data_IF_390386007869
#
_entry.id   IF_390386007869
#
_cell.length_a   1.000
_cell.length_b   1.000
_cell.length_c   1.000
_cell.angle_alpha   90.00
_cell.angle_beta   90.00
_cell.angle_gamma   90.00
#
_symmetry.space_group_name_H-M   'P 1'
#
loop_
_entity.id
_entity.type
_entity.pdbx_description
1 polymer ?
#
# COMPACT_ATOMS: atom_id res chain seq x y z
N UNK A 1 44.50 -6.22 -42.13
CA UNK A 1 44.34 -5.68 -40.84
C UNK A 1 42.85 -5.23 -40.68
N UNK A 2 41.91 -5.10 -39.46
CA UNK A 2 41.25 -4.52 -38.82
C UNK A 2 40.15 -3.95 -39.62
N UNK A 3 38.52 -4.19 -39.39
CA UNK A 3 37.81 -4.97 -38.19
C UNK A 3 37.23 -3.57 -37.89
N UNK A 4 35.67 -4.08 -37.75
CA UNK A 4 34.54 -3.10 -37.37
C UNK A 4 33.34 -3.90 -37.91
N UNK A 5 33.09 -4.77 -37.23
CA UNK A 5 31.10 -5.75 -37.00
C UNK A 5 30.79 -4.55 -36.25
N UNK A 6 29.90 -3.40 -37.37
CA UNK A 6 28.75 -2.81 -36.72
C UNK A 6 27.55 -3.74 -36.01
N UNK A 7 27.63 -4.58 -34.96
CA UNK A 7 26.26 -4.76 -34.61
C UNK A 7 25.29 -3.77 -34.18
N UNK A 8 24.36 -3.41 -35.36
CA UNK A 8 23.43 -2.74 -34.90
C UNK A 8 22.20 -3.64 -34.73
N UNK A 9 21.83 -3.88 -33.43
CA UNK A 9 20.96 -4.72 -32.84
C UNK A 9 19.54 -3.16 -32.97
N UNK A 10 18.87 -4.17 -34.41
CA UNK A 10 17.44 -3.26 -34.49
C UNK A 10 16.87 -3.94 -32.95
N UNK A 11 16.77 -3.29 -31.92
CA UNK A 11 15.36 -3.56 -30.77
C UNK A 11 14.37 -3.37 -31.95
N UNK A 12 13.53 -4.22 -31.45
CA UNK A 12 12.25 -4.24 -32.11
C UNK A 12 11.96 -2.60 -30.81
N UNK A 13 11.06 -1.75 -31.53
CA UNK A 13 10.66 -0.95 -30.67
C UNK A 13 9.15 -1.37 -30.17
N UNK A 14 9.68 -1.74 -28.62
CA UNK A 14 8.52 -2.20 -28.45
C UNK A 14 7.08 -1.00 -28.39
N UNK A 15 5.99 -1.93 -28.85
CA UNK A 15 4.92 -1.42 -29.16
C UNK A 15 4.57 -1.36 -27.28
N UNK A 16 4.69 -0.19 -27.53
CA UNK A 16 3.42 0.27 -26.13
C UNK A 16 2.34 -0.20 -26.16
N UNK A 17 1.80 -1.31 -25.81
CA UNK A 17 0.52 -1.59 -25.80
C UNK A 17 -0.24 -0.41 -24.78
N UNK A 18 -1.33 0.05 -25.57
CA UNK A 18 -2.67 0.81 -25.04
C UNK A 18 -3.01 0.65 -23.68
N UNK A 19 -2.85 -0.66 -23.35
CA UNK A 19 -3.28 -1.15 -21.81
C UNK A 19 -2.36 -0.45 -20.94
N UNK A 20 -0.90 0.17 -21.09
CA UNK A 20 0.12 0.99 -20.07
C UNK A 20 -0.70 2.27 -19.28
N UNK A 21 -1.92 3.02 -20.16
CA UNK A 21 -2.70 3.99 -19.64
C UNK A 21 -3.53 3.63 -19.11
N UNK A 22 -3.78 2.61 -19.15
CA UNK A 22 -4.85 2.25 -17.41
C UNK A 22 -4.19 3.16 -16.19
N UNK A 23 -4.86 4.40 -15.72
CA UNK A 23 -4.24 4.91 -14.44
C UNK A 23 -4.91 3.64 -13.42
N UNK A 24 -3.80 3.04 -12.94
CA UNK A 24 -4.00 2.24 -11.82
C UNK A 24 -4.10 2.19 -10.92
N UNK A 25 -5.21 2.45 -10.53
CA UNK A 25 -5.29 3.20 -8.82
C UNK A 25 -4.29 3.40 -8.23
N UNK A 26 -3.68 4.34 -7.80
CA UNK A 26 -3.04 4.37 -6.85
C UNK A 26 -3.36 4.24 -5.31
N UNK A 27 -2.39 3.33 -4.82
CA UNK A 27 -2.64 2.65 -3.67
C UNK A 27 -2.23 3.63 -2.41
N UNK A 28 -3.23 4.18 -1.29
CA UNK A 28 -2.18 4.62 -0.16
C UNK A 28 -2.40 3.48 0.36
N UNK A 29 -1.11 3.98 1.44
CA UNK A 29 -0.84 2.44 2.22
C UNK A 29 0.03 2.91 3.51
N UNK A 30 0.06 2.56 4.44
CA UNK A 30 0.90 2.83 5.71
C UNK A 30 1.68 2.09 6.20
N UNK A 31 2.99 2.09 6.77
CA UNK A 31 3.61 1.41 7.59
C UNK A 31 3.58 1.15 9.25
N UNK A 32 2.44 2.01 9.45
CA UNK A 32 1.96 1.89 10.97
C UNK A 32 0.68 1.35 11.25
N UNK A 33 0.05 0.05 11.59
CA UNK A 33 -1.20 -0.07 11.66
C UNK A 33 -1.94 0.28 12.87
N UNK A 34 -1.32 1.48 13.48
CA UNK A 34 -1.95 2.32 14.50
C UNK A 34 -2.81 3.17 13.56
N UNK A 35 -1.79 4.10 12.89
CA UNK A 35 -2.40 4.77 11.80
C UNK A 35 -3.15 4.24 10.74
N UNK A 36 -3.11 3.40 10.16
CA UNK A 36 -4.13 2.81 8.68
C UNK A 36 -5.14 2.45 9.73
N UNK A 37 -5.18 2.33 11.18
CA UNK A 37 -6.74 1.95 12.01
C UNK A 37 -7.13 3.52 12.47
N UNK A 38 -6.33 4.45 12.41
CA UNK A 38 -6.99 5.80 13.12
C UNK A 38 -7.62 6.17 11.83
N UNK A 39 -7.33 6.54 10.59
CA UNK A 39 -7.53 7.10 9.50
C UNK A 39 -9.13 6.72 9.30
N UNK A 40 -9.86 6.92 8.06
CA UNK A 40 -10.77 6.31 7.20
C UNK A 40 -10.55 5.05 6.13
N UNK A 41 -8.89 4.74 6.15
CA UNK A 41 -8.50 3.51 4.94
C UNK A 41 -9.25 1.97 5.76
N UNK A 42 -9.54 1.90 7.24
CA UNK A 42 -9.55 0.84 8.31
C UNK A 42 -11.33 0.93 7.92
N UNK A 43 -11.81 0.21 7.61
CA UNK A 43 -13.68 -0.19 8.34
C UNK A 43 -13.68 -1.11 9.68
N UNK A 44 -14.55 -0.83 10.54
CA UNK A 44 -14.87 -1.41 11.59
C UNK A 44 -16.16 -2.18 11.27
N UNK A 45 -16.35 -3.23 11.77
CA UNK A 45 -17.87 -3.99 11.72
C UNK A 45 -17.71 -4.82 13.12
N UNK A 46 -18.99 -4.72 13.25
CA UNK A 46 -19.56 -5.54 14.71
C UNK A 46 -19.73 -7.02 14.30
N UNK A 47 -19.04 -7.63 15.16
CA UNK A 47 -18.90 -8.99 15.03
C UNK A 47 -19.58 -9.56 16.03
N UNK A 48 -20.75 -10.79 15.54
CA UNK A 48 -21.21 -11.24 16.80
C UNK A 48 -20.51 -12.75 16.92
N UNK A 49 -20.14 -13.48 17.70
CA UNK A 49 -19.28 -15.18 17.85
C UNK A 49 -20.97 -15.77 18.12
N UNK A 50 -21.04 -16.48 17.02
CA UNK A 50 -22.60 -17.22 17.36
C UNK A 50 -22.81 -18.33 18.06
N UNK A 51 -21.49 -18.32 18.40
CA UNK A 51 -21.02 -20.02 19.60
C UNK A 51 -21.31 -19.06 20.76
N UNK A 52 -20.77 -18.14 21.31
CA UNK A 52 -20.39 -17.63 22.39
C UNK A 52 -21.92 -16.12 22.86
N UNK A 53 -22.40 -15.63 21.81
CA UNK A 53 -22.93 -14.42 21.85
C UNK A 53 -22.46 -13.29 22.11
N UNK A 54 -20.87 -13.76 22.47
CA UNK A 54 -20.05 -11.98 22.38
C UNK A 54 -20.04 -11.23 21.40
N UNK A 55 -19.84 -10.07 21.90
CA UNK A 55 -20.23 -9.10 20.52
C UNK A 55 -18.45 -8.41 20.52
N UNK A 56 -18.08 -8.17 19.31
CA UNK A 56 -16.86 -7.47 19.11
C UNK A 56 -16.54 -6.53 18.34
N UNK A 57 -15.98 -5.38 18.35
CA UNK A 57 -15.75 -4.67 17.19
C UNK A 57 -14.34 -5.24 16.82
N UNK A 58 -14.71 -5.90 15.10
CA UNK A 58 -13.81 -6.41 14.11
C UNK A 58 -12.53 -5.44 13.50
N UNK A 59 -11.72 -5.40 12.92
CA UNK A 59 -10.80 -4.70 12.37
C UNK A 59 -9.90 -5.41 11.47
N UNK A 60 -9.74 -5.15 10.25
CA UNK A 60 -9.37 -5.65 9.04
C UNK A 60 -7.98 -4.71 8.46
N UNK A 61 -7.15 -5.69 7.86
CA UNK A 61 -6.20 -4.80 7.28
C UNK A 61 -5.62 -5.67 6.21
N UNK A 62 -5.14 -5.27 5.14
CA UNK A 62 -3.91 -6.45 4.12
C UNK A 62 -2.74 -6.11 4.45
N UNK A 63 -1.86 -6.68 4.79
CA UNK A 63 -0.33 -7.05 4.89
C UNK A 63 -0.15 -6.93 3.52
N UNK A 64 0.68 -5.88 2.67
CA UNK A 64 1.77 -6.33 1.18
C UNK A 64 2.98 -6.16 1.63
N UNK A 65 3.47 -6.18 0.33
CA UNK A 65 5.32 -6.01 0.11
C UNK A 65 4.49 -5.05 -0.63
N UNK A 66 5.93 -4.03 -0.66
CA UNK A 66 6.17 -3.08 -1.72
C UNK A 66 7.45 -2.95 -2.40
N UNK A 67 7.53 -2.93 -3.49
CA UNK A 67 8.98 -2.72 -4.09
C UNK A 67 9.92 -1.29 -3.73
N UNK A 68 11.46 -1.87 -3.07
CA UNK A 68 11.53 -0.35 -2.74
C UNK A 68 12.38 0.63 -3.88
N UNK A 69 11.63 2.24 -3.89
CA UNK A 69 11.44 3.10 -4.68
C UNK A 69 10.23 3.08 -5.77
N UNK A 70 8.60 2.25 -5.53
CA UNK A 70 7.93 1.85 -6.47
C UNK A 70 7.17 3.26 -5.68
N UNK A 71 7.42 3.81 -4.17
CA UNK A 71 6.48 4.50 -3.81
C UNK A 71 7.05 5.74 -3.22
N UNK A 72 5.87 7.06 -3.09
CA UNK A 72 6.18 8.21 -2.49
C UNK A 72 5.87 8.02 -0.50
N UNK A 73 6.48 8.74 -0.03
CA UNK A 73 6.56 8.55 1.49
C UNK A 73 5.84 10.02 1.59
N UNK A 74 5.28 10.36 2.66
CA UNK A 74 4.91 11.50 2.91
C UNK A 74 4.21 11.94 4.24
N UNK A 75 3.66 13.23 4.60
CA UNK A 75 2.98 13.44 5.60
C UNK A 75 1.02 12.90 5.94
N UNK A 76 0.71 12.86 6.69
CA UNK A 76 -0.91 12.21 6.67
C UNK A 76 -1.81 13.47 5.98
N UNK A 77 -2.22 12.56 5.05
CA UNK A 77 -3.28 13.32 3.62
C UNK A 77 -4.40 13.96 4.67
N UNK A 78 -4.81 13.19 5.62
CA UNK A 78 -6.16 13.26 6.49
C UNK A 78 -6.26 14.60 7.50
N UNK A 79 -6.81 15.67 7.16
CA UNK A 79 -6.95 16.77 8.50
C UNK A 79 -7.07 16.44 10.05
N UNK A 80 -6.74 16.90 10.46
CA UNK A 80 -6.40 16.88 12.11
C UNK A 80 -5.12 16.22 12.56
N UNK A 81 -4.41 15.62 12.01
CA UNK A 81 -3.89 14.72 12.66
C UNK A 81 -2.13 15.56 12.47
N UNK A 82 -1.84 16.40 13.54
CA UNK A 82 -1.19 17.36 13.70
C UNK A 82 0.38 16.71 14.65
N UNK A 83 0.13 15.44 15.22
CA UNK A 83 1.16 14.46 16.04
C UNK A 83 1.03 13.12 15.17
N UNK A 84 2.30 12.31 15.51
CA UNK A 84 2.59 11.27 15.38
C UNK A 84 1.70 10.06 16.19
N UNK A 85 0.89 9.59 14.99
CA UNK A 85 -0.06 8.80 15.74
C UNK A 85 0.84 7.07 16.54
N UNK A 86 1.63 7.12 15.49
CA UNK A 86 2.73 5.73 16.10
C UNK A 86 3.86 6.29 16.41
N UNK A 87 4.49 6.29 17.80
CA UNK A 87 5.10 6.81 18.78
C UNK A 87 6.60 6.50 17.65
N UNK A 88 6.76 5.13 16.87
CA UNK A 88 8.04 4.60 16.10
C UNK A 88 8.40 5.25 15.00
N UNK A 89 7.56 5.84 14.63
CA UNK A 89 7.11 6.65 13.53
C UNK A 89 7.30 7.75 13.28
N UNK A 90 7.92 8.96 12.21
CA UNK A 90 8.12 10.00 11.92
C UNK A 90 6.81 10.38 11.27
N UNK A 91 6.30 11.62 12.12
CA UNK A 91 4.75 11.75 11.27
C UNK A 91 5.12 12.61 9.75
N UNK A 92 6.25 12.52 9.28
CA UNK A 92 5.90 13.31 7.55
C UNK A 92 6.31 11.88 7.19
N UNK A 93 6.22 10.69 7.58
CA UNK A 93 6.60 9.12 6.73
C UNK A 93 5.29 8.27 7.21
N UNK A 94 4.26 8.86 7.36
CA UNK A 94 2.80 7.72 7.85
C UNK A 94 2.30 7.70 6.88
N UNK A 95 2.55 8.39 5.44
CA UNK A 95 1.02 7.88 4.19
C UNK A 95 2.96 7.62 3.21
N UNK A 96 1.95 6.08 2.54
CA UNK A 96 3.08 6.26 1.04
C UNK A 96 1.71 5.73 0.58
N UNK A 97 2.40 6.47 -0.94
CA UNK A 97 1.59 6.33 -2.39
C UNK A 97 2.24 5.45 -3.19
N UNK A 98 1.42 4.57 -4.26
CA UNK A 98 1.79 4.05 -5.09
C UNK A 98 2.61 5.04 -6.03
N UNK A 99 3.17 4.63 -7.10
CA UNK A 99 3.74 5.22 -7.95
C UNK A 99 3.44 4.45 -9.19
N UNK A 100 4.24 3.19 -9.23
CA UNK A 100 4.53 2.27 -10.51
C UNK A 100 3.03 1.13 -10.33
N UNK A 101 2.25 0.41 -11.12
CA UNK A 101 1.28 -0.40 -11.17
C UNK A 101 2.41 -1.91 -10.97
N UNK A 102 1.90 -2.42 -10.36
CA UNK A 102 2.23 -4.11 -10.17
C UNK A 102 3.88 -4.73 -9.58
N UNK A 103 3.78 -3.40 -8.65
CA UNK A 103 4.90 -3.18 -7.11
C UNK A 103 4.39 -3.47 -6.13
N UNK A 104 3.44 -4.16 -5.69
CA UNK A 104 3.32 -4.47 -5.16
C UNK A 104 2.38 -6.30 -4.74
N UNK A 105 2.44 -6.78 -3.33
CA UNK A 105 2.23 -8.62 -3.64
C UNK A 105 1.43 -8.64 -2.26
N UNK A 106 -0.20 -8.39 -2.37
CA UNK A 106 -0.75 -9.41 -1.03
C UNK A 106 -0.35 -10.64 -0.45
N UNK A 107 0.37 -10.15 1.20
CA UNK A 107 0.64 -11.51 1.70
C UNK A 107 -0.18 -11.85 2.47
N UNK A 108 -0.85 -11.10 3.13
CA UNK A 108 -1.81 -11.61 4.32
C UNK A 108 -3.10 -10.41 4.78
N UNK A 109 -3.96 -11.29 5.24
CA UNK A 109 -5.29 -10.67 5.80
C UNK A 109 -5.05 -10.34 6.82
N UNK A 110 -4.78 -9.32 8.14
CA UNK A 110 -5.04 -9.11 9.31
C UNK A 110 -6.33 -8.68 10.21
N UNK A 111 -6.67 -9.63 11.15
CA UNK A 111 -8.01 -9.35 11.93
C UNK A 111 -7.51 -9.13 13.32
N UNK A 112 -8.16 -8.19 13.51
CA UNK A 112 -8.00 -8.11 15.15
C UNK A 112 -9.67 -7.63 15.88
N UNK A 113 -9.78 -8.55 16.65
CA UNK A 113 -10.98 -8.36 17.31
C UNK A 113 -10.82 -7.86 18.97
N UNK A 114 -12.03 -6.80 19.49
CA UNK A 114 -12.00 -6.13 20.39
C UNK A 114 -13.37 -6.53 21.16
N UNK A 115 -12.72 -6.58 21.85
CA UNK A 115 -14.36 -7.22 23.32
C UNK A 115 -15.07 -5.22 23.45
N UNK A 116 -16.74 -5.24 22.59
CA UNK A 116 -17.10 -4.22 22.84
C UNK A 116 -17.66 -3.82 24.69
#
# INVERSE_FOLDING_TARGET
MKGELGLERITPRKDKSKEDDSDGSQLLLSPSLKYALATTIANKYEYIDPKTKRKYQAYTAFQILVQPGSYKIGPPSQPGIAKPIDPHLDHDTAEWVTKERGATVLCALLVRLETL
#
